data_IF_865484169076
#
_entry.id   IF_865484169076
#
_cell.length_a   1.000
_cell.length_b   1.000
_cell.length_c   1.000
_cell.angle_alpha   90.00
_cell.angle_beta   90.00
_cell.angle_gamma   90.00
#
_symmetry.space_group_name_H-M   'P 1'
#
loop_
_entity.id
_entity.type
_entity.pdbx_description
1 polymer ?
#
# COMPACT_ATOMS: atom_id res chain seq x y z
N UNK A 1 -19.58 -9.72 -15.06
CA UNK A 1 -18.47 -9.23 -15.86
C UNK A 1 -17.67 -8.17 -15.06
N UNK A 2 -17.28 -8.33 -13.70
CA UNK A 2 -16.98 -6.97 -13.18
C UNK A 2 -15.75 -6.64 -13.41
N UNK A 3 -15.50 -5.73 -14.69
CA UNK A 3 -14.36 -5.29 -15.20
C UNK A 3 -13.98 -3.90 -14.22
N UNK A 4 -13.25 -4.73 -13.09
CA UNK A 4 -12.33 -3.95 -12.57
C UNK A 4 -11.61 -2.90 -12.79
N UNK A 5 -11.88 -1.59 -13.08
CA UNK A 5 -11.20 -0.48 -13.24
C UNK A 5 -11.27 0.07 -12.35
N UNK A 6 -9.38 0.60 -11.83
CA UNK A 6 -9.11 1.12 -10.88
C UNK A 6 -8.20 -0.05 -10.51
N UNK A 7 -7.11 0.86 -9.63
CA UNK A 7 -5.76 0.20 -8.96
C UNK A 7 -6.32 -0.26 -7.69
N UNK A 8 -7.14 -1.55 -7.58
CA UNK A 8 -7.78 -1.68 -6.56
C UNK A 8 -6.51 -2.88 -5.39
N UNK A 9 -5.94 -2.12 -5.00
CA UNK A 9 -5.36 -3.04 -3.85
C UNK A 9 -5.93 -3.45 -2.78
N UNK A 10 -5.52 -5.18 -2.43
CA UNK A 10 -6.02 -5.29 -1.43
C UNK A 10 -4.92 -5.58 -0.07
N UNK A 11 -5.40 -6.11 1.04
CA UNK A 11 -4.45 -5.93 2.07
C UNK A 11 -3.70 -7.47 1.76
N UNK A 12 -3.84 -8.26 0.98
CA UNK A 12 -2.78 -9.60 0.39
C UNK A 12 -1.52 -9.28 -0.37
N UNK A 13 -2.39 -8.02 -1.11
CA UNK A 13 -0.76 -7.56 -2.01
C UNK A 13 -0.06 -6.43 -1.02
N UNK A 14 -0.55 -5.69 -0.71
CA UNK A 14 0.51 -4.86 0.82
C UNK A 14 1.01 -6.08 1.90
N UNK A 15 0.28 -7.05 2.35
CA UNK A 15 1.97 -7.78 2.92
C UNK A 15 2.83 -8.65 2.29
N UNK A 16 2.83 -8.15 0.55
CA UNK A 16 3.49 -8.92 -0.20
C UNK A 16 4.89 -7.47 -0.24
N UNK A 17 4.56 -6.49 -0.03
CA UNK A 17 5.93 -5.35 0.09
C UNK A 17 6.67 -5.56 1.14
N UNK A 18 7.66 -5.50 1.08
CA UNK A 18 9.23 -5.79 1.80
C UNK A 18 10.43 -4.36 1.59
N UNK A 19 10.83 -4.03 2.67
CA UNK A 19 11.78 -2.91 2.61
C UNK A 19 13.00 -3.90 1.19
N UNK A 20 13.53 -2.76 0.52
CA UNK A 20 14.70 -3.21 -0.31
C UNK A 20 13.89 -3.84 -2.07
N UNK A 21 12.89 -3.62 -1.87
CA UNK A 21 11.78 -4.19 -3.23
C UNK A 21 12.30 -2.94 -4.26
N UNK A 22 12.62 -3.57 -5.43
CA UNK A 22 12.87 -2.07 -6.48
C UNK A 22 11.36 -1.56 -6.83
N UNK A 23 10.89 -0.31 -7.10
CA UNK A 23 10.29 0.35 -7.99
C UNK A 23 9.60 -0.47 -8.16
N UNK A 24 9.90 -1.24 -9.58
CA UNK A 24 8.96 -1.88 -10.52
C UNK A 24 8.54 -3.04 -9.90
N UNK A 25 8.86 -3.69 -8.84
CA UNK A 25 8.68 -5.22 -8.13
C UNK A 25 7.58 -4.25 -6.93
N UNK A 26 7.57 -3.64 -6.63
CA UNK A 26 6.37 -3.00 -6.23
C UNK A 26 5.39 -1.96 -6.86
N UNK A 27 5.69 -1.91 -8.40
CA UNK A 27 4.19 -1.44 -9.56
C UNK A 27 3.90 -2.75 -9.77
N UNK A 28 4.72 -4.07 -9.95
CA UNK A 28 4.32 -5.54 -9.66
C UNK A 28 3.31 -6.13 -9.07
N UNK A 29 3.42 -5.68 -7.87
CA UNK A 29 2.81 -5.83 -6.54
C UNK A 29 1.34 -5.23 -6.63
N UNK A 30 1.49 -3.88 -6.23
CA UNK A 30 0.31 -3.00 -6.12
C UNK A 30 -0.40 -2.68 -7.32
N UNK A 31 0.27 -2.41 -8.49
CA UNK A 31 -0.38 -1.86 -9.63
C UNK A 31 0.53 -0.70 -9.97
N UNK A 32 -0.35 0.18 -11.30
CA UNK A 32 0.28 1.19 -11.50
C UNK A 32 -0.21 2.40 -10.49
N UNK A 33 0.94 2.90 -9.93
CA UNK A 33 0.42 3.99 -8.93
C UNK A 33 -0.46 5.23 -9.89
N UNK A 34 -1.05 6.04 -9.50
CA UNK A 34 -2.00 6.83 -10.10
C UNK A 34 -1.24 8.51 -10.10
N UNK A 35 -0.11 8.57 -9.39
CA UNK A 35 0.82 9.18 -9.83
C UNK A 35 2.02 9.09 -9.63
N UNK A 36 3.55 8.71 -10.51
CA UNK A 36 4.10 8.92 -10.42
C UNK A 36 5.16 10.00 -11.47
N UNK A 37 5.17 11.21 -10.48
CA UNK A 37 5.94 12.54 -10.73
C UNK A 37 7.33 12.18 -10.95
N UNK A 38 7.86 12.21 -12.07
CA UNK A 38 9.35 12.32 -12.72
C UNK A 38 10.33 12.75 -11.78
N UNK A 39 9.77 13.85 -10.35
CA UNK A 39 10.89 14.34 -9.44
C UNK A 39 10.25 14.54 -8.23
N UNK A 40 9.47 13.17 -7.94
CA UNK A 40 9.16 12.71 -6.86
C UNK A 40 9.44 11.30 -6.53
N UNK A 41 10.29 10.76 -6.95
CA UNK A 41 10.08 9.34 -7.30
C UNK A 41 10.91 8.82 -5.81
N UNK A 42 11.04 9.43 -4.58
CA UNK A 42 10.86 8.61 -3.06
C UNK A 42 9.60 8.36 -2.51
N UNK A 43 8.64 8.92 -3.39
CA UNK A 43 7.52 8.13 -2.58
C UNK A 43 6.13 7.98 -3.72
N UNK A 44 5.30 6.67 -3.59
CA UNK A 44 4.08 6.68 -4.21
C UNK A 44 3.14 6.37 -3.04
N UNK A 45 1.77 7.20 -3.58
CA UNK A 45 0.54 7.20 -2.85
C UNK A 45 -0.48 6.01 -3.31
N UNK A 46 -0.78 5.60 -2.69
CA UNK A 46 -1.71 4.57 -3.25
C UNK A 46 -3.01 4.57 -2.25
N UNK A 47 -4.37 4.01 -2.75
CA UNK A 47 -5.31 4.05 -2.10
C UNK A 47 -5.99 1.92 -2.46
N UNK A 48 -6.43 1.73 -1.04
CA UNK A 48 -6.42 0.42 -0.80
C UNK A 48 -7.59 0.56 -0.59
N UNK A 49 -8.67 -0.83 -0.42
CA UNK A 49 -9.83 -1.14 -0.24
C UNK A 49 -9.60 -2.13 0.87
N UNK A 50 -10.29 -2.00 2.05
CA UNK A 50 -10.60 -2.68 3.02
C UNK A 50 -11.52 -3.00 3.70
N UNK A 51 -12.64 -4.04 3.38
CA UNK A 51 -13.66 -4.96 3.53
C UNK A 51 -13.12 -5.41 5.26
N UNK A 52 -13.68 -4.55 5.73
CA UNK A 52 -14.45 -5.41 7.23
C UNK A 52 -14.68 -6.95 7.61
N UNK A 53 -14.09 -7.82 8.26
CA UNK A 53 -14.34 -9.22 8.50
C UNK A 53 -15.81 -8.82 8.76
N UNK A 54 -16.90 -9.64 8.81
CA UNK A 54 -18.02 -9.38 9.28
C UNK A 54 -19.06 -8.27 8.63
N UNK A 55 -18.26 -7.20 8.06
CA UNK A 55 -19.34 -6.27 7.33
C UNK A 55 -19.13 -6.36 5.61
N UNK A 56 -20.23 -5.79 5.32
CA UNK A 56 -20.16 -5.36 3.51
C UNK A 56 -19.86 -4.19 3.44
N UNK A 57 -19.51 -3.32 4.80
CA UNK A 57 -18.66 -2.03 4.54
C UNK A 57 -16.79 -1.88 4.09
N UNK A 58 -17.02 -1.38 3.10
CA UNK A 58 -15.65 -1.33 2.36
C UNK A 58 -14.92 0.43 3.11
N UNK A 59 -13.92 -0.11 3.66
CA UNK A 59 -13.15 1.23 3.89
C UNK A 59 -11.91 1.57 2.91
N UNK A 60 -11.85 2.83 2.74
CA UNK A 60 -11.07 2.79 1.39
C UNK A 60 -9.83 3.70 2.70
N UNK A 61 -8.39 3.41 2.39
CA UNK A 61 -7.19 3.71 3.30
C UNK A 61 -6.30 3.64 2.25
N UNK A 62 -5.53 5.12 2.89
CA UNK A 62 -4.73 5.72 1.62
C UNK A 62 -2.96 4.84 2.30
N UNK A 63 -2.20 4.48 1.86
CA UNK A 63 -0.77 4.33 1.68
C UNK A 63 -0.07 5.16 0.96
N UNK A 64 1.35 5.21 1.80
CA UNK A 64 2.53 5.75 0.99
C UNK A 64 3.85 5.18 0.93
N UNK A 65 4.00 4.95 -0.17
CA UNK A 65 5.41 3.66 -0.30
C UNK A 65 6.56 4.71 -0.04
N UNK A 66 7.69 4.43 0.20
CA UNK A 66 8.69 5.38 0.18
C UNK A 66 9.80 4.63 -0.08
N UNK A 67 10.70 5.54 -1.21
CA UNK A 67 11.59 4.59 -1.70
C UNK A 67 13.20 5.51 -1.48
N UNK A 68 14.19 4.82 -1.31
CA UNK A 68 15.47 5.45 -1.36
C UNK A 68 16.50 4.49 -1.91
N UNK A 69 17.14 5.29 -3.01
CA UNK A 69 18.04 4.63 -3.56
C UNK A 69 17.44 3.22 -4.70
N UNK A 70 16.02 4.12 -4.96
CA UNK A 70 15.01 3.04 -5.96
C UNK A 70 14.73 1.74 -5.32
N UNK A 71 15.05 1.67 -3.63
CA UNK A 71 14.79 0.83 -3.20
C UNK A 71 13.43 0.98 -2.57
N UNK A 72 12.25 0.28 -1.77
CA UNK A 72 11.47 0.96 -0.92
C UNK A 72 11.88 0.82 0.29
N UNK A 73 11.66 1.92 0.77
CA UNK A 73 12.51 1.90 2.45
C UNK A 73 11.32 1.63 3.35
N UNK A 74 10.72 2.05 3.21
CA UNK A 74 9.11 1.80 4.21
C UNK A 74 7.98 2.22 3.44
N UNK A 75 7.00 1.60 4.05
CA UNK A 75 5.47 1.93 3.77
C UNK A 75 4.55 2.88 5.07
N UNK A 76 4.08 4.01 4.86
CA UNK A 76 3.52 4.32 6.02
C UNK A 76 1.71 4.36 5.29
N UNK A 77 1.08 5.12 6.35
CA UNK A 77 -0.91 4.91 6.18
C UNK A 77 -0.95 3.68 7.01
N UNK A 78 -2.65 3.78 6.88
CA UNK A 78 -3.53 3.07 7.95
C UNK A 78 -3.44 1.54 7.48
N UNK A 79 -2.33 1.11 7.19
CA UNK A 79 -1.63 0.01 7.37
C UNK A 79 -2.38 -0.84 9.01
N UNK A 80 -3.59 -0.83 9.24
CA UNK A 80 -2.86 -1.39 10.87
C UNK A 80 -2.12 -2.81 10.98
N UNK A 81 -0.90 -2.31 11.51
CA UNK A 81 0.32 -2.84 12.04
C UNK A 81 -0.10 -3.84 11.98
N UNK A 82 0.34 -4.81 10.79
CA UNK A 82 0.80 -6.43 11.25
C UNK A 82 2.11 -6.78 11.71
N UNK A 83 2.47 -5.65 12.02
CA UNK A 83 3.97 -5.88 13.04
C UNK A 83 3.64 -4.76 13.79
N UNK A 84 3.02 -4.41 14.80
CA UNK A 84 3.37 -4.19 16.42
C UNK A 84 2.90 -5.01 17.47
N UNK A 85 3.38 -5.72 18.08
CA UNK A 85 2.42 -6.10 19.38
C UNK A 85 3.13 -4.88 20.32
N UNK A 86 2.15 -3.82 20.86
CA UNK A 86 2.42 -2.93 21.85
C UNK A 86 2.44 -1.85 21.37
N UNK A 87 1.28 -0.79 21.79
CA UNK A 87 0.84 -0.15 23.34
C UNK A 87 -0.43 -0.31 24.10
N UNK A 88 -0.42 -1.14 25.10
CA UNK A 88 -1.39 -0.04 26.23
C UNK A 88 -1.45 1.09 26.28
N UNK A 89 -2.39 1.40 26.61
CA UNK A 89 -2.61 2.70 27.45
C UNK A 89 -3.40 3.45 27.03
N UNK A 90 -4.47 3.85 28.00
CA UNK A 90 -4.60 3.59 29.61
C UNK A 90 -5.93 2.61 29.51
#
# INVERSE_FOLDING_TARGET
MEIQQGNYITQEMVAQLKPGLTRDQVRFVLGTPLVSDIFHEERWDYVFLRQRANSREIESRRIAVFFEDGKMKRVEGDIVAAASPGKREQ
#
